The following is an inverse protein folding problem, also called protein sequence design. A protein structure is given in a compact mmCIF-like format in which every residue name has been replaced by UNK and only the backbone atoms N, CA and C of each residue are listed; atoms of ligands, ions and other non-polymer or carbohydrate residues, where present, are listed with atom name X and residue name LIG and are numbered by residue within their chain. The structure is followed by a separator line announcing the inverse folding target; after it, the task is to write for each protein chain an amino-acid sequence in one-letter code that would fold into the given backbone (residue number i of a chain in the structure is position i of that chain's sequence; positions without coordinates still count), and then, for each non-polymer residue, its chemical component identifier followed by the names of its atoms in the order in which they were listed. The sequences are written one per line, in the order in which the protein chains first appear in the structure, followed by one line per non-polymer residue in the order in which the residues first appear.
data_IF_938566132640
#
_entry.id   IF_938566132640
#
_cell.length_a   1.000
_cell.length_b   1.000
_cell.length_c   1.000
_cell.angle_alpha   90.00
_cell.angle_beta   90.00
_cell.angle_gamma   90.00
#
_symmetry.space_group_name_H-M   'P 1'
#
loop_
_entity.id
_entity.type
_entity.pdbx_description
1 polymer ?
#
# COMPACT_ATOMS: atom_id res chain seq x y z
N UNK A 1 -108.66 -111.88 37.48
CA UNK A 1 -108.48 -110.37 36.91
C UNK A 1 -106.65 -109.57 37.23
N UNK A 2 -105.80 -111.04 37.13
CA UNK A 2 -104.13 -110.30 37.19
C UNK A 2 -103.91 -110.19 35.82
N UNK A 3 -104.00 -111.06 34.61
CA UNK A 3 -103.59 -110.95 33.36
C UNK A 3 -103.57 -109.68 32.65
N UNK A 4 -104.95 -108.91 33.23
CA UNK A 4 -104.84 -107.43 32.43
C UNK A 4 -103.93 -106.99 33.08
N UNK A 5 -103.53 -106.79 34.58
CA UNK A 5 -103.10 -105.84 35.24
C UNK A 5 -101.42 -106.02 34.48
N UNK A 6 -100.99 -107.27 34.56
CA UNK A 6 -99.69 -107.52 34.06
C UNK A 6 -99.18 -106.63 32.61
N UNK A 7 -100.69 -106.68 31.78
CA UNK A 7 -100.47 -106.43 30.30
C UNK A 7 -100.30 -105.02 30.21
N UNK A 8 -101.03 -104.31 31.34
CA UNK A 8 -101.19 -102.71 31.45
C UNK A 8 -99.79 -102.47 31.69
N UNK A 9 -99.00 -102.81 32.82
CA UNK A 9 -97.45 -102.80 33.20
C UNK A 9 -96.70 -102.96 31.83
N UNK A 10 -96.65 -104.15 31.21
CA UNK A 10 -96.00 -104.18 30.02
C UNK A 10 -96.20 -103.34 28.80
N UNK A 11 -97.13 -102.81 28.89
CA UNK A 11 -97.41 -101.58 28.36
C UNK A 11 -96.70 -100.69 28.82
N UNK A 12 -97.08 -100.15 30.01
CA UNK A 12 -96.69 -98.64 30.77
C UNK A 12 -94.98 -98.99 31.09
N UNK A 13 -94.23 -99.96 31.06
CA UNK A 13 -92.94 -100.27 30.35
C UNK A 13 -92.22 -100.23 29.34
N UNK A 14 -92.94 -100.55 28.48
CA UNK A 14 -92.61 -99.96 27.05
C UNK A 14 -92.51 -98.66 26.87
N UNK A 15 -93.67 -98.69 27.14
CA UNK A 15 -94.16 -96.25 27.32
C UNK A 15 -92.94 -95.81 27.20
N UNK A 16 -92.46 -96.30 28.59
CA UNK A 16 -91.15 -95.56 29.72
C UNK A 16 -90.24 -96.08 29.06
N UNK A 17 -89.78 -96.90 28.52
CA UNK A 17 -88.81 -97.24 27.86
C UNK A 17 -88.78 -96.36 26.27
N UNK A 18 -89.72 -96.40 25.59
CA UNK A 18 -89.43 -95.66 24.74
C UNK A 18 -89.78 -93.78 24.90
N UNK A 19 -90.36 -93.76 26.01
CA UNK A 19 -89.94 -92.32 26.15
C UNK A 19 -88.65 -92.11 26.80
N UNK A 20 -88.15 -92.77 27.36
CA UNK A 20 -86.21 -92.56 27.83
C UNK A 20 -85.68 -92.39 26.58
N UNK A 21 -85.99 -93.50 25.76
CA UNK A 21 -85.33 -93.19 24.91
C UNK A 21 -85.57 -92.24 23.40
N UNK A 22 -86.31 -91.63 23.70
CA UNK A 22 -86.73 -89.93 22.82
C UNK A 22 -86.18 -89.28 23.37
N UNK A 23 -86.25 -89.19 24.77
CA UNK A 23 -85.43 -88.14 25.32
C UNK A 23 -84.30 -88.51 25.48
N UNK A 24 -83.39 -89.53 25.54
CA UNK A 24 -82.41 -89.55 25.55
C UNK A 24 -81.63 -88.91 23.83
N UNK A 25 -82.33 -89.42 22.41
CA UNK A 25 -82.50 -89.19 21.71
C UNK A 25 -82.35 -87.50 21.65
N UNK A 26 -83.33 -87.03 22.24
CA UNK A 26 -83.47 -85.29 21.83
C UNK A 26 -82.40 -84.41 22.69
N UNK A 27 -82.13 -85.22 23.67
CA UNK A 27 -80.63 -84.57 24.76
C UNK A 27 -78.96 -84.91 24.13
N UNK A 28 -79.37 -86.10 23.15
CA UNK A 28 -77.88 -86.14 22.45
C UNK A 28 -78.36 -85.25 21.08
N UNK A 29 -79.46 -84.76 20.43
CA UNK A 29 -79.00 -84.22 19.47
C UNK A 29 -79.27 -82.16 20.01
N UNK A 30 -79.41 -82.58 21.10
CA UNK A 30 -79.22 -81.25 22.19
C UNK A 30 -77.67 -80.66 22.60
N UNK A 31 -77.53 -81.75 23.06
CA UNK A 31 -75.96 -81.68 23.03
C UNK A 31 -74.61 -81.12 21.88
N UNK A 32 -74.97 -82.38 20.59
CA UNK A 32 -74.73 -82.01 19.57
C UNK A 32 -74.32 -80.68 19.08
N UNK A 33 -75.51 -80.33 18.97
CA UNK A 33 -76.17 -78.66 18.69
C UNK A 33 -75.61 -77.69 19.25
N UNK A 34 -75.72 -77.88 21.11
CA UNK A 34 -74.51 -76.94 22.05
C UNK A 34 -72.80 -76.91 21.56
N UNK A 35 -72.87 -78.14 21.48
CA UNK A 35 -71.21 -78.49 21.48
C UNK A 35 -70.75 -77.66 20.20
N UNK A 36 -71.17 -78.32 18.81
CA UNK A 36 -71.12 -77.30 17.87
C UNK A 36 -70.98 -75.87 17.90
N UNK A 37 -72.16 -75.27 18.96
CA UNK A 37 -72.10 -73.94 18.49
C UNK A 37 -71.17 -73.64 19.69
N UNK A 38 -70.95 -73.71 20.42
CA UNK A 38 -69.89 -73.67 21.73
C UNK A 38 -68.14 -73.54 21.18
N UNK A 39 -68.29 -74.54 20.52
CA UNK A 39 -66.87 -74.85 19.36
C UNK A 39 -66.85 -73.56 18.44
N UNK A 40 -68.06 -73.56 17.72
CA UNK A 40 -67.75 -72.61 16.71
C UNK A 40 -67.90 -71.07 17.31
N UNK A 41 -68.40 -70.75 17.83
CA UNK A 41 -68.86 -69.61 19.26
C UNK A 41 -67.16 -68.47 19.30
N UNK A 42 -66.61 -69.88 20.23
CA UNK A 42 -64.94 -69.73 20.80
C UNK A 42 -64.24 -69.62 19.71
N UNK A 43 -64.06 -70.35 18.91
CA UNK A 43 -63.10 -70.44 17.58
C UNK A 43 -62.59 -68.87 16.50
N UNK A 44 -64.37 -68.62 16.31
CA UNK A 44 -64.63 -67.10 15.72
C UNK A 44 -64.37 -66.39 16.25
N UNK A 45 -64.66 -65.84 17.84
CA UNK A 45 -64.36 -64.90 18.79
C UNK A 45 -62.20 -64.91 18.53
N UNK A 46 -61.56 -66.14 18.41
CA UNK A 46 -60.10 -66.12 18.68
C UNK A 46 -59.92 -65.56 17.34
N UNK A 47 -60.29 -66.36 16.36
CA UNK A 47 -59.56 -65.90 14.96
C UNK A 47 -60.18 -64.12 15.03
N UNK A 48 -61.10 -64.02 15.07
CA UNK A 48 -61.18 -62.56 15.31
C UNK A 48 -60.47 -61.38 16.19
N UNK A 49 -60.24 -61.74 17.21
CA UNK A 49 -58.96 -61.08 18.06
C UNK A 49 -57.83 -60.87 17.51
N UNK A 50 -57.61 -62.24 16.97
CA UNK A 50 -55.96 -62.49 15.95
C UNK A 50 -56.06 -61.54 14.91
N UNK A 51 -57.24 -60.81 14.03
CA UNK A 51 -57.37 -60.50 13.13
C UNK A 51 -56.77 -58.81 13.45
N UNK A 52 -58.30 -58.60 14.62
CA UNK A 52 -57.77 -57.03 14.97
C UNK A 52 -56.27 -57.02 15.70
N UNK A 53 -55.31 -57.76 16.08
CA UNK A 53 -54.23 -57.85 16.68
C UNK A 53 -52.67 -57.76 15.31
N UNK A 54 -53.38 -58.44 14.26
CA UNK A 54 -52.48 -58.25 12.89
C UNK A 54 -52.78 -57.01 12.63
N UNK A 55 -54.25 -56.45 12.39
CA UNK A 55 -54.18 -54.91 11.94
C UNK A 55 -53.53 -53.84 12.81
N UNK A 56 -53.74 -53.81 13.86
CA UNK A 56 -52.97 -52.97 15.05
C UNK A 56 -51.24 -53.31 14.65
N UNK A 57 -51.31 -54.46 14.70
CA UNK A 57 -49.69 -54.27 13.85
C UNK A 57 -49.08 -53.82 12.65
N UNK A 58 -50.10 -54.09 11.76
CA UNK A 58 -49.73 -53.13 10.36
C UNK A 58 -49.89 -51.94 10.49
N UNK A 59 -51.07 -51.62 11.26
CA UNK A 59 -51.15 -50.10 11.09
C UNK A 59 -49.52 -49.36 11.86
N UNK A 60 -49.40 -50.00 13.16
CA UNK A 60 -48.22 -49.62 13.79
C UNK A 60 -47.10 -49.80 13.15
N UNK A 61 -46.77 -50.82 12.24
CA UNK A 61 -45.85 -50.95 11.26
C UNK A 61 -45.52 -49.69 9.96
N UNK A 62 -46.75 -49.22 9.50
CA UNK A 62 -46.67 -48.69 8.75
C UNK A 62 -46.31 -46.66 9.66
N UNK A 63 -46.62 -46.77 10.77
CA UNK A 63 -45.99 -45.35 11.25
C UNK A 63 -45.02 -45.54 12.06
N UNK A 64 -44.37 -46.89 12.08
CA UNK A 64 -43.33 -46.41 12.26
C UNK A 64 -42.15 -46.60 11.09
N UNK A 65 -42.92 -46.86 9.99
CA UNK A 65 -41.90 -46.83 8.73
C UNK A 65 -41.88 -45.46 8.04
N UNK A 66 -43.19 -44.86 8.11
CA UNK A 66 -43.49 -43.36 7.91
C UNK A 66 -42.33 -42.54 8.70
N UNK A 67 -41.99 -42.97 9.97
CA UNK A 67 -41.52 -42.08 10.96
C UNK A 67 -40.28 -42.36 10.85
N UNK A 68 -39.33 -43.34 10.10
CA UNK A 68 -37.80 -43.73 9.80
C UNK A 68 -37.86 -43.42 8.68
N UNK A 69 -38.87 -42.94 7.79
CA UNK A 69 -38.21 -42.39 6.20
C UNK A 69 -38.23 -40.96 6.38
N UNK A 70 -39.03 -40.44 7.21
CA UNK A 70 -38.71 -38.70 7.52
C UNK A 70 -38.22 -38.11 8.26
N UNK A 71 -37.28 -39.59 9.27
CA UNK A 71 -35.92 -39.31 9.83
C UNK A 71 -34.68 -39.33 9.07
N UNK A 72 -34.90 -40.41 8.22
CA UNK A 72 -34.18 -40.37 6.99
C UNK A 72 -33.82 -39.06 6.39
N UNK A 73 -35.01 -38.87 5.82
CA UNK A 73 -35.03 -37.37 4.80
C UNK A 73 -34.43 -35.89 5.68
N UNK A 74 -34.95 -36.02 7.08
CA UNK A 74 -34.10 -34.84 7.50
C UNK A 74 -32.86 -35.07 7.53
N UNK A 75 -31.94 -36.37 8.11
CA UNK A 75 -30.86 -36.51 7.89
C UNK A 75 -30.26 -36.13 6.97
N UNK A 76 -30.42 -36.66 6.02
CA UNK A 76 -30.00 -36.32 4.77
C UNK A 76 -30.25 -34.78 4.26
N UNK A 77 -31.21 -34.20 4.50
CA UNK A 77 -30.84 -32.83 4.41
C UNK A 77 -30.15 -32.26 5.40
N UNK A 78 -29.99 -32.64 6.25
CA UNK A 78 -29.24 -31.99 7.27
C UNK A 78 -27.53 -32.03 6.61
N UNK A 79 -27.22 -33.10 5.97
CA UNK A 79 -26.10 -33.64 5.67
C UNK A 79 -25.66 -32.61 4.31
N UNK A 80 -26.86 -32.22 3.29
CA UNK A 80 -26.41 -31.33 2.41
C UNK A 80 -26.26 -29.99 3.00
N UNK A 81 -27.04 -29.75 3.75
CA UNK A 81 -26.45 -27.95 4.60
C UNK A 81 -25.28 -28.32 5.12
N UNK A 82 -24.84 -29.13 5.71
CA UNK A 82 -23.55 -29.34 6.40
C UNK A 82 -22.85 -28.95 5.37
N UNK A 83 -22.46 -30.04 4.09
CA UNK A 83 -21.33 -29.74 3.44
C UNK A 83 -21.64 -28.66 2.70
N UNK A 84 -23.12 -28.01 1.90
CA UNK A 84 -22.69 -26.73 1.89
C UNK A 84 -22.01 -25.78 2.70
N UNK A 85 -22.26 -25.88 3.86
CA UNK A 85 -21.66 -24.83 4.77
C UNK A 85 -20.14 -24.76 5.14
N UNK A 86 -19.56 -26.53 4.87
CA UNK A 86 -18.09 -26.59 4.56
C UNK A 86 -17.74 -26.14 3.73
N UNK A 87 -18.05 -26.09 2.44
CA UNK A 87 -17.90 -25.46 1.16
C UNK A 87 -17.93 -23.68 1.17
N UNK A 88 -18.62 -23.23 1.33
CA UNK A 88 -18.50 -21.75 2.22
C UNK A 88 -17.74 -21.29 2.97
N UNK A 89 -17.58 -22.24 4.03
CA UNK A 89 -16.23 -21.80 4.91
C UNK A 89 -14.80 -21.97 4.32
N UNK A 90 -14.92 -22.68 3.34
CA UNK A 90 -12.90 -23.43 3.04
C UNK A 90 -13.37 -21.76 1.63
N UNK A 91 -14.07 -21.22 1.17
CA UNK A 91 -14.06 -20.49 0.16
C UNK A 91 -13.68 -19.15 1.38
N UNK A 92 -14.46 -19.01 2.29
CA UNK A 92 -13.97 -17.49 2.67
C UNK A 92 -12.43 -17.86 3.59
N UNK A 93 -11.99 -18.93 3.89
CA UNK A 93 -11.12 -19.06 4.28
C UNK A 93 -9.85 -18.82 3.45
N UNK A 94 -10.13 -19.00 2.26
CA UNK A 94 -9.51 -18.61 1.50
C UNK A 94 -9.65 -17.40 0.64
N UNK A 95 -10.01 -17.02 0.91
CA UNK A 95 -10.54 -15.22 0.35
C UNK A 95 -9.38 -14.28 1.63
N UNK A 96 -9.97 -15.04 3.27
CA UNK A 96 -9.12 -14.34 4.25
C UNK A 96 -7.86 -14.22 4.00
N UNK A 97 -7.35 -15.34 3.73
CA UNK A 97 -6.03 -15.57 3.17
C UNK A 97 -5.60 -14.66 2.30
N UNK A 98 -5.79 -14.51 1.43
CA UNK A 98 -5.24 -13.83 0.33
C UNK A 98 -5.82 -12.43 1.03
N UNK A 99 -6.72 -11.82 1.68
CA UNK A 99 -6.33 -10.55 2.26
C UNK A 99 -5.41 -10.19 3.24
N UNK A 100 -5.41 -11.15 3.69
CA UNK A 100 -4.35 -11.20 4.87
C UNK A 100 -2.72 -10.83 4.02
N UNK A 101 -2.32 -11.52 2.87
CA UNK A 101 -1.34 -11.50 2.13
C UNK A 101 -1.39 -10.15 1.89
N UNK A 102 -2.42 -9.91 1.00
CA UNK A 102 -2.23 -8.66 0.41
C UNK A 102 -2.17 -7.65 1.67
N UNK A 103 -2.78 -7.74 2.58
CA UNK A 103 -2.69 -6.28 3.33
C UNK A 103 -0.84 -6.62 4.05
N UNK A 104 -0.61 -7.32 4.60
CA UNK A 104 0.53 -7.65 4.92
C UNK A 104 1.95 -7.10 3.61
N UNK A 105 1.71 -7.26 2.11
CA UNK A 105 1.95 -6.40 0.52
C UNK A 105 2.03 -4.81 1.07
N UNK A 106 0.55 -4.60 1.56
CA UNK A 106 0.61 -3.21 1.38
C UNK A 106 1.39 -2.43 2.64
N UNK A 107 1.01 -2.87 4.13
CA UNK A 107 2.15 -2.71 5.05
C UNK A 107 3.70 -2.13 4.29
N UNK A 108 4.24 -3.32 3.60
CA UNK A 108 5.37 -3.63 3.76
C UNK A 108 5.76 -1.86 2.02
N UNK A 109 5.07 -2.09 1.46
CA UNK A 109 4.52 -0.97 0.97
C UNK A 109 4.94 0.71 1.18
N UNK A 110 4.19 0.49 2.65
CA UNK A 110 4.05 2.15 3.03
C UNK A 110 5.50 1.84 3.76
N UNK A 111 5.95 0.96 4.17
CA UNK A 111 6.98 1.18 4.65
C UNK A 111 8.46 1.74 3.96
N UNK A 112 8.06 1.18 2.93
CA UNK A 112 9.37 1.38 1.69
C UNK A 112 8.88 2.57 1.69
N UNK A 113 7.80 3.07 1.21
CA UNK A 113 7.80 4.34 0.67
C UNK A 113 7.63 5.61 1.77
N UNK A 114 7.80 5.45 3.29
CA UNK A 114 8.14 5.95 4.46
C UNK A 114 9.52 6.24 4.67
N UNK A 115 10.42 5.07 4.58
CA UNK A 115 11.67 4.99 4.22
C UNK A 115 12.63 6.38 3.00
N UNK A 116 11.68 5.61 1.91
CA UNK A 116 12.51 6.87 1.26
C UNK A 116 12.22 8.05 0.79
N UNK A 117 11.01 8.82 1.15
CA UNK A 117 10.24 9.73 1.91
C UNK A 117 11.37 11.02 3.25
N UNK A 118 11.83 9.65 4.06
CA UNK A 118 12.63 10.59 5.00
C UNK A 118 13.93 10.58 4.24
N UNK A 119 14.57 9.52 3.42
CA UNK A 119 15.76 9.68 2.77
C UNK A 119 16.02 11.36 1.83
N UNK A 120 14.68 11.24 1.25
CA UNK A 120 14.55 12.55 0.21
C UNK A 120 14.33 13.55 1.37
N UNK A 121 13.77 13.59 2.05
CA UNK A 121 13.47 14.63 3.31
C UNK A 121 14.73 15.22 4.25
N UNK A 122 15.49 14.23 4.18
CA UNK A 122 18.03 14.32 4.35
C UNK A 122 18.08 15.07 3.54
N UNK A 123 17.92 14.57 2.07
CA UNK A 123 18.85 14.91 1.06
C UNK A 123 18.16 16.56 1.11
N UNK A 124 16.89 17.25 0.77
CA UNK A 124 16.48 18.34 0.61
C UNK A 124 16.82 19.27 1.91
N UNK A 125 16.95 19.00 3.26
CA UNK A 125 17.18 19.45 3.94
C UNK A 125 18.90 19.86 4.05
N UNK A 126 19.52 18.83 3.85
CA UNK A 126 21.65 18.77 3.52
C UNK A 126 21.24 19.89 2.08
N UNK A 127 20.71 19.63 1.56
CA UNK A 127 20.37 20.87 -0.01
C UNK A 127 20.42 22.11 0.11
N UNK A 128 19.45 22.76 1.20
CA UNK A 128 18.64 23.82 1.73
C UNK A 128 20.11 24.25 3.02
N UNK A 129 20.45 23.40 3.44
CA UNK A 129 21.74 23.79 4.56
C UNK A 129 22.82 24.72 3.91
N UNK A 130 23.16 23.80 2.77
CA UNK A 130 23.98 24.33 1.47
C UNK A 130 23.91 25.22 1.09
N UNK A 131 22.93 25.00 0.79
CA UNK A 131 22.22 26.64 -0.35
C UNK A 131 22.45 27.70 0.67
N UNK A 132 21.58 28.00 1.87
CA UNK A 132 21.73 29.08 3.14
C UNK A 132 22.90 29.44 3.10
N UNK A 133 24.04 28.41 3.95
CA UNK A 133 25.52 28.66 3.80
C UNK A 133 26.43 28.76 2.77
N UNK A 134 26.05 28.59 1.59
CA UNK A 134 26.52 29.28 0.31
C UNK A 134 26.28 30.89 0.26
N UNK A 135 24.75 31.31 0.21
CA UNK A 135 24.48 32.60 -0.07
C UNK A 135 24.73 33.22 1.16
N UNK A 136 24.94 32.89 2.42
CA UNK A 136 25.70 33.50 3.61
C UNK A 136 27.29 33.94 3.42
N UNK A 137 28.01 33.00 2.60
CA UNK A 137 29.00 33.32 2.31
C UNK A 137 29.24 34.17 1.20
N UNK A 138 28.35 34.22 0.50
CA UNK A 138 28.46 35.08 -0.78
C UNK A 138 28.15 36.48 -0.38
N UNK A 139 26.73 37.04 0.66
CA UNK A 139 26.73 37.73 1.32
C UNK A 139 27.93 38.69 1.66
N UNK A 140 28.34 37.72 2.44
CA UNK A 140 29.72 38.28 3.42
C UNK A 140 30.73 38.61 2.46
N UNK A 141 31.37 37.82 1.06
CA UNK A 141 32.27 38.17 -0.06
C UNK A 141 31.67 39.71 -0.72
N UNK A 142 30.66 39.88 -0.21
CA UNK A 142 29.94 41.26 -1.01
C UNK A 142 30.47 42.55 -0.35
N UNK A 143 29.84 42.07 0.81
CA UNK A 143 30.02 43.10 1.41
C UNK A 143 31.14 43.50 1.99
N UNK A 144 32.67 42.36 2.16
CA UNK A 144 33.94 42.77 2.37
C UNK A 144 34.40 43.78 0.84
N UNK A 145 33.91 43.02 0.14
CA UNK A 145 34.16 43.92 -1.48
C UNK A 145 33.69 45.18 -1.15
N UNK A 146 32.49 45.50 -0.85
CA UNK A 146 31.88 46.63 -1.08
C UNK A 146 32.72 47.53 0.43
N UNK A 147 33.15 46.93 1.29
CA UNK A 147 33.44 47.71 2.21
C UNK A 147 35.43 48.32 1.48
N UNK A 148 35.80 47.33 1.29
CA UNK A 148 37.23 47.62 0.68
C UNK A 148 37.27 48.47 -0.64
N UNK A 149 36.12 48.82 -1.58
CA UNK A 149 35.85 49.76 -2.47
C UNK A 149 35.23 51.13 -2.21
N UNK A 150 35.03 50.95 -0.95
CA UNK A 150 33.92 52.05 -0.33
C UNK A 150 32.16 52.31 -0.94
N UNK A 151 32.14 51.09 -1.26
CA UNK A 151 30.36 51.20 -2.50
C UNK A 151 29.62 51.01 -1.23
N UNK A 152 28.72 51.48 -1.33
CA UNK A 152 27.39 51.54 0.10
C UNK A 152 26.70 50.32 -0.34
N UNK A 153 27.30 49.12 0.09
CA UNK A 153 26.07 48.07 0.36
C UNK A 153 25.12 48.39 0.38
N UNK A 154 24.03 49.18 1.84
CA UNK A 154 23.15 49.20 2.13
C UNK A 154 22.06 50.58 1.02
N UNK A 155 22.59 50.89 0.16
CA UNK A 155 22.21 52.29 -0.45
C UNK A 155 22.01 51.28 -1.83
N UNK A 156 22.63 50.29 -1.96
CA UNK A 156 22.36 49.87 -3.38
C UNK A 156 21.61 48.56 -3.25
N UNK A 157 20.66 47.93 -3.75
CA UNK A 157 20.04 46.70 -4.12
C UNK A 157 20.65 45.63 -4.49
N UNK A 158 21.58 46.34 -5.37
CA UNK A 158 22.78 45.04 -5.90
C UNK A 158 23.47 45.22 -5.61
N UNK A 159 24.32 45.61 -4.41
CA UNK A 159 25.88 45.76 -4.70
C UNK A 159 26.67 45.46 -5.32
N UNK A 160 26.84 43.55 -5.84
CA UNK A 160 27.22 43.26 -6.70
C UNK A 160 27.73 44.05 -7.78
N UNK A 161 26.60 44.71 -8.50
CA UNK A 161 26.60 45.60 -10.08
C UNK A 161 27.11 46.61 -9.27
N UNK A 162 26.74 46.83 -8.72
CA UNK A 162 27.48 48.57 -8.42
C UNK A 162 29.23 48.43 -8.53
N UNK A 163 29.39 47.10 -7.61
CA UNK A 163 30.68 46.88 -7.54
C UNK A 163 31.36 46.65 -8.79
N UNK A 164 30.90 45.88 -10.02
CA UNK A 164 31.34 45.39 -11.21
C UNK A 164 31.79 46.68 -12.47
N UNK A 165 30.25 47.86 -11.67
CA UNK A 165 30.35 49.18 -12.47
C UNK A 165 31.83 50.12 -11.83
N UNK A 166 32.32 50.18 -11.04
CA UNK A 166 32.83 50.85 -9.96
C UNK A 166 34.18 50.10 -10.86
N UNK A 167 34.68 48.89 -10.60
CA UNK A 167 35.93 48.05 -11.27
C UNK A 167 36.39 48.71 -13.03
N UNK A 168 34.79 48.36 -13.79
CA UNK A 168 35.61 48.65 -15.03
C UNK A 168 35.76 50.29 -14.82
N UNK A 169 34.93 51.25 -14.33
CA UNK A 169 35.85 52.79 -14.60
C UNK A 169 36.93 52.76 -13.54
N UNK A 170 37.21 52.18 -13.20
CA UNK A 170 38.51 52.41 -12.45
C UNK A 170 39.49 51.69 -13.53
N UNK A 171 39.14 50.31 -14.01
CA UNK A 171 40.12 50.35 -15.45
C UNK A 171 40.38 51.12 -16.60
N UNK A 172 39.13 51.80 -16.34
CA UNK A 172 38.86 52.63 -17.50
C UNK A 172 40.13 54.14 -17.41
N UNK A 173 39.80 53.95 -16.33
CA UNK A 173 40.77 55.55 -15.85
C UNK A 173 42.07 55.64 -15.75
N UNK A 174 42.27 54.33 -15.51
CA UNK A 174 43.51 53.71 -15.22
C UNK A 174 44.07 53.63 -16.83
N UNK A 175 43.70 53.17 -17.56
CA UNK A 175 43.98 53.08 -18.80
C UNK A 175 44.27 54.20 -19.68
N UNK A 176 43.21 55.10 -19.23
CA UNK A 176 43.54 57.00 -19.69
C UNK A 176 44.71 57.50 -19.09
N UNK A 177 45.03 57.15 -17.60
CA UNK A 177 46.29 57.85 -17.03
C UNK A 177 47.40 57.20 -17.64
N UNK A 178 47.59 55.51 -18.18
CA UNK A 178 48.73 54.70 -18.31
C UNK A 178 49.10 55.73 -20.03
N UNK A 179 48.03 55.98 -20.83
CA UNK A 179 48.66 56.86 -22.10
C UNK A 179 48.56 58.06 -21.83
N UNK A 180 47.95 59.16 -20.94
CA UNK A 180 49.00 60.59 -20.69
C UNK A 180 50.32 60.18 -19.94
N UNK A 181 50.49 59.39 -18.88
CA UNK A 181 51.58 59.55 -18.52
C UNK A 181 53.13 58.99 -19.97
N UNK A 182 52.28 58.57 -21.44
CA UNK A 182 53.31 57.93 -22.03
C UNK A 182 53.17 58.92 -22.94
N UNK A 183 51.93 60.06 -22.54
CA UNK A 183 52.21 61.07 -24.19
C UNK A 183 53.39 62.46 -23.04
N UNK A 184 53.20 62.05 -22.06
CA UNK A 184 53.80 63.64 -20.94
C UNK A 184 55.27 62.71 -21.13
N UNK A 185 55.80 61.70 -20.85
CA UNK A 185 57.04 61.13 -21.40
C UNK A 185 57.76 61.40 -22.58
N UNK A 186 57.12 61.49 -23.52
CA UNK A 186 57.11 61.76 -24.75
C UNK A 186 57.62 63.29 -25.10
N UNK A 187 56.07 64.10 -24.61
CA UNK A 187 56.77 65.73 -24.84
C UNK A 187 57.86 66.01 -23.62
N UNK A 188 58.25 65.19 -22.85
CA UNK A 188 59.74 65.91 -21.82
C UNK A 188 60.78 65.19 -22.64
N UNK A 189 60.57 64.29 -23.03
CA UNK A 189 61.88 63.67 -24.25
C UNK A 189 62.46 64.48 -25.15
N UNK A 190 61.25 65.01 -26.00
CA UNK A 190 61.07 66.24 -26.90
C UNK A 190 62.00 67.52 -26.41
N UNK A 191 61.28 67.63 -25.22
CA UNK A 191 61.74 69.24 -24.57
C UNK A 191 63.12 69.16 -24.20
N UNK A 192 63.48 68.17 -23.45
CA UNK A 192 64.85 68.21 -23.02
C UNK A 192 65.71 67.94 -23.97
N UNK A 193 65.55 67.25 -25.26
CA UNK A 193 65.87 66.87 -26.76
C UNK A 193 66.24 68.17 -27.64
N UNK A 194 65.20 69.31 -27.53
CA UNK A 194 65.30 70.62 -27.83
C UNK A 194 66.46 71.39 -26.83
N UNK A 195 66.43 71.29 -25.26
CA UNK A 195 66.85 72.27 -24.90
C UNK A 195 68.82 71.83 -24.78
N UNK A 196 68.92 70.46 -25.49
CA UNK A 196 70.11 69.62 -25.71
C UNK A 196 70.95 70.31 -26.66
N UNK A 197 69.97 70.24 -27.93
CA UNK A 197 70.66 70.79 -28.96
C UNK A 197 70.54 72.46 -28.74
N UNK A 198 69.85 72.94 -28.16
CA UNK A 198 70.04 74.43 -27.98
C UNK A 198 71.40 75.13 -27.47
N UNK A 199 71.49 74.04 -26.24
CA UNK A 199 72.64 74.04 -25.03
C UNK A 199 74.14 73.66 -25.92
N UNK A 200 74.03 72.79 -26.98
CA UNK A 200 75.36 72.38 -27.88
C UNK A 200 75.40 73.34 -28.79
N UNK A 201 74.23 73.77 -29.69
CA UNK A 201 74.30 75.02 -30.19
C UNK A 201 75.36 76.47 -29.61
N UNK A 202 74.78 76.43 -28.41
CA UNK A 202 75.37 77.94 -27.88
C UNK A 202 76.89 77.42 -27.53
N UNK A 203 77.30 76.74 -27.02
CA UNK A 203 78.43 76.12 -26.77
C UNK A 203 79.24 76.46 -28.04
N UNK A 204 79.19 75.57 -29.00
CA UNK A 204 79.66 75.23 -30.28
C UNK A 204 80.14 77.06 -30.77
N UNK A 205 79.04 77.80 -30.93
CA UNK A 205 79.15 79.42 -30.98
C UNK A 205 80.24 80.06 -30.20
N UNK A 206 80.32 79.50 -28.78
CA UNK A 206 81.30 80.30 -28.16
C UNK A 206 82.48 79.53 -28.26
N UNK A 207 82.60 78.14 -28.83
CA UNK A 207 84.26 77.63 -29.47
C UNK A 207 84.39 78.11 -30.42
N UNK A 208 83.80 78.90 -31.76
CA UNK A 208 83.50 79.73 -32.47
C UNK A 208 84.16 80.81 -32.51
N UNK A 209 84.22 81.78 -31.48
CA UNK A 209 84.30 83.42 -31.14
C UNK A 209 85.28 82.94 -30.19
N UNK A 210 86.08 82.17 -28.86
CA UNK A 210 87.52 81.81 -28.52
C UNK A 210 88.14 81.47 -29.56
N UNK A 211 88.06 80.67 -30.59
CA UNK A 211 89.04 80.40 -31.43
C UNK A 211 89.20 81.25 -32.35
N UNK A 212 88.16 82.29 -32.96
CA UNK A 212 88.65 83.74 -33.35
C UNK A 212 89.35 84.35 -32.58
N UNK A 213 89.33 84.54 -31.16
CA UNK A 213 89.80 85.55 -30.20
C UNK A 213 91.43 85.20 -30.24
N UNK A 214 91.23 83.35 -30.16
CA UNK A 214 92.72 83.38 -30.05
C UNK A 214 93.58 83.08 -31.40
N UNK A 215 92.85 83.19 -32.55
CA UNK A 215 93.58 83.25 -33.22
C UNK A 215 94.32 84.59 -33.83
N UNK A 216 93.20 85.75 -33.29
CA UNK A 216 93.53 86.89 -33.64
C UNK A 216 94.78 87.29 -32.56
N UNK A 217 94.55 86.19 -31.18
CA UNK A 217 96.06 86.70 -30.22
C UNK A 217 97.13 86.00 -31.10
N UNK A 218 96.91 84.93 -31.30
CA UNK A 218 98.22 84.56 -31.91
C UNK A 218 98.86 85.03 -33.39
N UNK A 219 98.09 85.68 -34.07
CA UNK A 219 98.40 86.64 -35.22
C UNK A 219 99.38 87.57 -34.54
N UNK A 220 98.59 88.51 -33.71
CA UNK A 220 99.00 89.60 -32.58
C UNK A 220 101.03 89.26 -32.02
N UNK A 221 100.67 88.24 -31.55
CA UNK A 221 101.93 87.51 -31.04
C UNK A 221 102.98 87.27 -31.97
N UNK A 222 102.69 86.64 -33.17
CA UNK A 222 103.45 86.11 -34.60
C UNK A 222 104.26 87.88 -34.85
N UNK A 223 103.13 88.78 -35.25
CA UNK A 223 103.44 90.26 -35.27
C UNK A 223 104.93 90.36 -34.63
N UNK A 224 104.44 90.47 -33.14
CA UNK A 224 105.56 91.08 -31.91
C UNK A 224 106.79 90.06 -32.50
N UNK A 225 106.94 88.92 -32.57
CA UNK A 225 107.92 88.28 -33.23
C UNK A 225 108.69 88.31 -34.18
N UNK A 226 108.37 89.37 -35.21
CA UNK A 226 108.77 89.71 -36.23
C UNK A 226 109.73 91.16 -36.02
N UNK A 227 110.11 91.36 -35.13
CA UNK A 227 110.95 92.69 -34.71
C UNK A 227 112.16 92.12 -34.03
#
# INVERSE_FOLDING_TARGET
MDDSVMQQHLSHYKQATESAREELAVLNTKYQSLHSQVLSSSQEALVQDLREAIDRHKENEARQSSLISSLRERIHNTEEEMGSIASSKSIMDMKLQALIKQNEEMKERILQAEIKSEEYLSKWNKTKEKAEDLKRRSEEFVSRLSNKLCVDSVEHEKPMEAIISLVELCCKERDRQKTLISTLEESTHEVECKASRETVRRLLADVENEQKLSATRASALSSVRQV
#
